data_IF_836486369708
#
_entry.id   IF_836486369708
#
_cell.length_a   1.000
_cell.length_b   1.000
_cell.length_c   1.000
_cell.angle_alpha   90.00
_cell.angle_beta   90.00
_cell.angle_gamma   90.00
#
_symmetry.space_group_name_H-M   'P 1'
#
loop_
_entity.id
_entity.type
_entity.pdbx_description
1 polymer ?
#
# COMPACT_ATOMS: atom_id res chain seq x y z
N UNK A 1 49.31 -0.18 -6.97
CA UNK A 1 48.53 -0.79 -8.06
C UNK A 1 46.92 -0.66 -7.83
N UNK A 2 46.79 0.27 -8.06
CA UNK A 2 45.11 0.82 -7.94
C UNK A 2 43.88 -0.39 -8.91
N UNK A 3 43.56 -1.06 -8.28
CA UNK A 3 42.77 -2.16 -9.00
C UNK A 3 41.26 -2.13 -8.66
N UNK A 4 39.95 -2.13 -9.45
CA UNK A 4 38.72 -1.68 -9.22
C UNK A 4 38.54 -2.51 -8.04
N UNK A 5 37.56 -2.76 -6.90
CA UNK A 5 37.27 -3.20 -5.95
C UNK A 5 36.76 -4.19 -5.84
N UNK A 6 36.27 -4.79 -6.86
CA UNK A 6 35.48 -6.42 -7.34
C UNK A 6 36.68 -7.10 -7.51
N UNK A 7 38.05 -6.48 -8.27
CA UNK A 7 38.77 -7.76 -7.78
C UNK A 7 39.85 -8.03 -6.60
N UNK A 8 39.65 -7.47 -5.62
CA UNK A 8 40.20 -7.78 -4.31
C UNK A 8 39.26 -8.78 -3.48
N UNK A 9 40.56 -10.22 -2.95
CA UNK A 9 39.23 -11.29 -2.37
C UNK A 9 38.52 -11.30 -0.96
N UNK A 10 38.83 -9.86 -1.04
CA UNK A 10 38.55 -9.34 0.71
C UNK A 10 36.71 -8.85 -0.04
N UNK A 11 36.78 -8.71 -0.77
CA UNK A 11 35.36 -7.76 -1.59
C UNK A 11 34.69 -9.21 -2.72
N UNK A 12 34.79 -10.32 -2.24
CA UNK A 12 34.27 -11.32 -2.75
C UNK A 12 32.52 -11.54 -2.73
N UNK A 13 31.92 -10.36 -1.83
CA UNK A 13 30.46 -9.82 -2.20
C UNK A 13 30.09 -8.50 -2.20
N UNK A 14 29.97 -8.22 -3.14
CA UNK A 14 29.89 -6.86 -3.69
C UNK A 14 28.44 -6.55 -3.98
N UNK A 15 27.97 -5.36 -3.42
CA UNK A 15 26.56 -4.57 -3.91
C UNK A 15 26.95 -3.30 -4.58
N UNK A 16 26.00 -3.06 -5.93
CA UNK A 16 26.26 -2.00 -6.79
C UNK A 16 24.68 -1.17 -6.61
N UNK A 17 24.85 0.10 -6.68
CA UNK A 17 23.98 0.94 -6.75
C UNK A 17 23.73 1.66 -8.17
N UNK A 18 22.99 0.75 -8.91
CA UNK A 18 22.39 1.56 -10.05
C UNK A 18 21.60 2.49 -10.46
N UNK A 19 21.75 3.94 -10.58
CA UNK A 19 20.92 4.81 -10.82
C UNK A 19 20.15 4.70 -11.74
N UNK A 20 18.93 3.97 -12.03
CA UNK A 20 18.36 4.04 -12.79
C UNK A 20 17.22 4.77 -12.56
N UNK A 21 16.82 5.72 -13.85
CA UNK A 21 15.63 6.69 -13.66
C UNK A 21 15.10 7.53 -12.24
N UNK A 22 13.65 7.90 -11.87
CA UNK A 22 13.57 8.36 -10.72
C UNK A 22 12.52 6.93 -10.22
N UNK A 23 13.23 7.13 -8.88
CA UNK A 23 12.63 6.31 -7.85
C UNK A 23 11.66 6.33 -7.36
N UNK A 24 10.88 5.23 -7.87
CA UNK A 24 9.42 5.32 -7.24
C UNK A 24 9.26 5.37 -5.79
N UNK A 25 8.27 5.49 -5.16
CA UNK A 25 7.70 5.91 -3.96
C UNK A 25 7.99 4.06 -3.10
N UNK A 26 8.05 4.20 -1.86
CA UNK A 26 7.69 2.76 -1.34
C UNK A 26 5.62 2.72 -1.62
N UNK A 27 5.61 1.27 -1.14
CA UNK A 27 3.80 1.25 -1.37
C UNK A 27 3.72 0.10 -0.45
N UNK A 28 2.92 0.72 0.93
CA UNK A 28 2.15 0.31 1.64
C UNK A 28 0.54 0.10 1.49
N UNK A 29 0.15 -1.08 1.55
CA UNK A 29 -1.55 -1.37 1.23
C UNK A 29 -1.84 -2.24 2.66
N UNK A 30 -2.67 -1.49 3.59
CA UNK A 30 -3.23 -2.42 4.90
C UNK A 30 -4.37 -3.01 4.75
N UNK A 31 -4.11 -4.44 4.46
CA UNK A 31 -5.91 -5.29 4.40
C UNK A 31 -5.91 -5.57 5.87
N UNK A 32 -6.90 -5.00 6.57
CA UNK A 32 -7.35 -5.42 8.12
C UNK A 32 -8.72 -5.72 8.11
N UNK A 33 -9.08 -6.78 8.98
CA UNK A 33 -10.15 -7.74 9.36
C UNK A 33 -10.69 -6.74 10.40
N UNK A 34 -11.96 -6.54 10.23
CA UNK A 34 -12.91 -5.70 10.88
C UNK A 34 -13.81 -6.99 11.79
N UNK A 35 -13.96 -8.46 11.97
CA UNK A 35 -14.50 -9.69 12.28
C UNK A 35 -13.83 -10.19 13.84
N UNK A 36 -13.41 -9.10 14.53
CA UNK A 36 -12.78 -9.32 15.91
C UNK A 36 -13.18 -8.57 16.82
N UNK A 37 -13.30 -8.85 18.10
CA UNK A 37 -13.29 -7.89 19.77
C UNK A 37 -13.10 -6.88 19.46
N UNK A 38 -13.41 -5.97 20.24
CA UNK A 38 -13.14 -4.51 19.80
C UNK A 38 -12.21 -4.22 20.85
N UNK A 39 -11.64 -5.05 21.56
CA UNK A 39 -9.69 -5.12 22.77
C UNK A 39 -9.18 -5.25 21.65
N UNK A 40 -8.86 -6.35 20.70
CA UNK A 40 -8.24 -6.68 19.95
C UNK A 40 -8.00 -5.48 18.20
N UNK A 41 -9.40 -5.44 18.01
CA UNK A 41 -9.20 -4.52 17.11
C UNK A 41 -8.81 -2.78 17.23
N UNK A 42 -8.70 -2.60 19.08
CA UNK A 42 -8.18 -1.36 19.05
C UNK A 42 -6.91 -1.61 19.07
N UNK A 43 -5.97 -2.42 19.76
CA UNK A 43 -4.98 -2.89 19.72
C UNK A 43 -3.84 -3.07 18.46
N UNK A 44 -5.12 -3.45 17.09
CA UNK A 44 -4.57 -3.54 15.85
C UNK A 44 -4.22 -2.29 15.39
N UNK A 45 -5.21 -1.13 15.49
CA UNK A 45 -5.52 0.03 15.41
C UNK A 45 -4.10 1.24 16.00
N UNK A 46 -3.87 0.81 16.94
CA UNK A 46 -2.45 1.20 18.02
C UNK A 46 -1.11 1.11 17.15
N UNK A 47 -1.36 -0.30 16.60
CA UNK A 47 0.08 -0.97 15.85
C UNK A 47 0.14 -0.53 14.45
N UNK A 48 -1.21 -0.32 13.91
CA UNK A 48 -1.16 0.34 12.57
C UNK A 48 -0.61 1.91 12.42
N UNK A 49 -1.13 2.47 13.90
CA UNK A 49 -0.53 4.04 13.98
C UNK A 49 0.72 4.17 13.89
N UNK A 50 1.35 3.49 14.92
CA UNK A 50 2.36 2.93 15.07
C UNK A 50 3.59 2.90 14.15
N UNK A 51 3.15 1.72 12.97
CA UNK A 51 3.65 1.20 12.05
C UNK A 51 3.79 2.92 11.12
N UNK A 52 2.76 3.48 10.55
CA UNK A 52 2.67 4.91 9.60
C UNK A 52 3.54 5.58 10.32
N UNK A 53 3.73 5.78 11.43
CA UNK A 53 4.25 6.96 11.82
C UNK A 53 6.12 6.21 11.22
N UNK A 54 6.47 5.76 11.27
CA UNK A 54 7.89 4.90 10.88
C UNK A 54 7.83 4.66 9.28
N UNK A 55 6.96 5.08 8.41
CA UNK A 55 6.59 5.27 6.86
C UNK A 55 8.24 6.30 6.73
N UNK A 56 8.35 6.21 5.63
CA UNK A 56 9.23 7.18 5.09
C UNK A 56 8.46 8.53 4.47
N UNK A 57 8.17 9.47 4.50
CA UNK A 57 7.03 10.65 3.93
C UNK A 57 7.13 10.44 2.78
N UNK A 58 7.26 10.12 1.81
CA UNK A 58 6.84 9.93 0.31
C UNK A 58 6.44 8.65 0.37
N UNK A 59 6.40 7.47 1.52
CA UNK A 59 5.40 6.30 1.16
C UNK A 59 4.16 6.24 0.66
N UNK A 60 3.71 6.11 -0.16
CA UNK A 60 1.95 5.41 -0.60
C UNK A 60 1.67 4.41 0.24
N UNK A 61 0.33 5.36 1.02
CA UNK A 61 0.03 4.15 1.78
C UNK A 61 -1.59 4.04 1.65
N UNK A 62 -2.11 2.82 1.45
CA UNK A 62 -3.84 2.49 1.10
C UNK A 62 -4.04 1.77 2.04
N UNK A 63 -5.52 1.99 2.16
CA UNK A 63 -6.11 0.94 3.25
C UNK A 63 -7.24 0.22 2.60
N UNK A 64 -7.62 -0.99 3.22
CA UNK A 64 -8.62 -2.45 3.03
C UNK A 64 -9.45 -2.88 3.88
N UNK A 65 -10.54 -2.63 4.43
CA UNK A 65 -10.87 -3.04 5.74
C UNK A 65 -11.88 -4.16 4.97
N UNK A 66 -11.98 -5.45 5.59
CA UNK A 66 -12.64 -6.26 5.66
C UNK A 66 -13.54 -6.76 6.52
N UNK A 67 -14.93 -7.71 6.42
CA UNK A 67 -15.55 -8.43 7.17
C UNK A 67 -16.73 -9.23 6.15
N UNK A 68 -17.73 -8.81 6.25
CA UNK A 68 -18.34 -9.44 5.43
C UNK A 68 -18.82 -8.39 3.68
N UNK A 69 -18.15 -7.33 4.17
CA UNK A 69 -17.90 -6.74 2.51
C UNK A 69 -16.61 -5.92 2.50
N UNK A 70 -15.86 -5.86 1.53
CA UNK A 70 -14.86 -5.20 1.36
C UNK A 70 -14.80 -4.32 1.20
N UNK A 71 -14.05 -2.99 1.95
CA UNK A 71 -14.23 -1.84 1.62
C UNK A 71 -12.42 -1.26 1.39
N UNK A 72 -12.59 -0.72 -0.01
CA UNK A 72 -11.31 0.03 -0.03
C UNK A 72 -11.79 1.24 0.14
N UNK A 73 -10.80 1.99 0.98
CA UNK A 73 -10.89 3.37 1.14
C UNK A 73 -10.40 4.64 0.67
N UNK A 74 -11.14 5.56 0.13
CA UNK A 74 -10.03 7.22 -0.79
C UNK A 74 -9.65 7.80 0.34
N UNK A 75 -8.70 7.99 0.30
CA UNK A 75 -7.64 8.47 1.54
C UNK A 75 -6.77 9.99 0.75
N UNK A 76 -7.13 11.14 1.49
CA UNK A 76 -7.23 12.27 1.17
C UNK A 76 -8.01 13.40 0.52
N UNK A 77 -9.16 12.86 0.97
CA UNK A 77 -10.76 13.28 0.73
C UNK A 77 -10.61 14.51 2.04
N UNK A 78 -10.77 15.68 1.93
CA UNK A 78 -10.92 16.73 2.93
C UNK A 78 -13.09 16.52 3.10
N UNK A 79 -13.25 16.58 4.85
CA UNK A 79 -14.31 16.75 5.18
C UNK A 79 -15.17 15.14 4.80
N UNK A 80 -14.57 14.62 4.01
CA UNK A 80 -15.99 13.14 3.72
C UNK A 80 -14.68 12.23 3.75
N UNK A 81 -14.92 10.69 4.65
CA UNK A 81 -14.68 9.70 3.80
C UNK A 81 -15.33 8.97 3.45
N UNK A 82 -14.76 8.73 1.94
CA UNK A 82 -14.81 7.77 1.00
C UNK A 82 -14.69 6.78 0.78
N UNK A 83 -15.58 5.96 0.77
CA UNK A 83 -14.99 4.22 0.15
C UNK A 83 -15.65 2.99 -1.15
N UNK A 84 -15.19 2.24 -1.34
CA UNK A 84 -15.55 1.44 -2.76
C UNK A 84 -16.28 0.19 -1.98
N UNK A 85 -17.26 -0.13 -1.45
CA UNK A 85 -17.76 -1.52 -0.96
C UNK A 85 -18.09 -2.49 -2.13
N UNK A 86 -17.21 -3.33 -1.97
CA UNK A 86 -17.64 -4.65 -2.58
C UNK A 86 -17.82 -6.09 -1.93
N UNK A 87 -18.51 -6.78 -2.71
CA UNK A 87 -19.33 -8.05 -2.35
C UNK A 87 -18.15 -9.01 -1.83
N UNK A 88 -17.84 -9.66 -0.54
CA UNK A 88 -17.24 -10.47 -0.27
C UNK A 88 -16.92 -12.08 -0.95
N UNK A 89 -18.09 -12.01 -1.34
CA UNK A 89 -18.89 -13.91 -2.04
C UNK A 89 -18.55 -13.53 -3.67
N UNK A 90 -17.63 -12.75 -4.13
CA UNK A 90 -17.05 -12.54 -5.05
C UNK A 90 -16.57 -11.86 -5.47
N UNK A 91 -15.45 -12.86 -6.32
CA UNK A 91 -14.43 -12.86 -7.04
C UNK A 91 -14.14 -12.00 -8.22
N UNK A 92 -13.64 -10.65 -8.32
CA UNK A 92 -13.10 -9.81 -9.27
C UNK A 92 -11.59 -9.65 -9.92
N UNK A 93 -11.27 -9.74 -10.65
CA UNK A 93 -10.31 -9.65 -11.63
C UNK A 93 -10.27 -8.60 -12.04
N UNK A 94 -8.61 -8.29 -11.89
CA UNK A 94 -7.88 -6.47 -11.44
C UNK A 94 -8.71 -5.97 -13.20
N UNK A 95 -8.71 -6.56 -14.47
CA UNK A 95 -9.76 -5.73 -15.12
C UNK A 95 -11.07 -4.79 -14.68
N UNK A 96 -11.97 -6.39 -14.26
CA UNK A 96 -13.01 -5.70 -13.44
C UNK A 96 -13.05 -4.62 -12.80
N UNK A 97 -12.15 -4.64 -11.65
CA UNK A 97 -11.74 -3.44 -10.74
C UNK A 97 -11.24 -2.14 -11.46
N UNK A 98 -10.66 -2.52 -12.43
CA UNK A 98 -10.14 -0.66 -13.49
C UNK A 98 -11.24 -0.67 -14.03
N UNK A 99 -12.05 -1.04 -14.49
CA UNK A 99 -13.40 -0.83 -15.36
C UNK A 99 -14.28 -0.06 -14.34
N UNK A 100 -14.33 -0.54 -13.54
CA UNK A 100 -15.68 -0.18 -12.40
C UNK A 100 -15.22 1.38 -11.96
N UNK A 101 -13.53 1.79 -11.77
CA UNK A 101 -13.53 3.10 -11.55
C UNK A 101 -13.25 3.82 -12.53
N UNK A 102 -13.38 3.30 -14.04
CA UNK A 102 -13.63 4.41 -15.01
C UNK A 102 -14.85 4.69 -15.61
N UNK A 103 -15.69 4.01 -15.48
CA UNK A 103 -17.27 4.70 -15.50
C UNK A 103 -17.75 6.09 -14.84
N UNK A 104 -17.31 5.95 -13.36
CA UNK A 104 -17.41 7.11 -12.73
C UNK A 104 -16.35 7.87 -12.59
N UNK A 105 -15.24 8.24 -13.34
CA UNK A 105 -14.30 9.17 -13.76
C UNK A 105 -14.88 9.88 -15.11
N UNK A 106 -16.13 9.25 -15.54
CA UNK A 106 -16.73 10.14 -17.21
C UNK A 106 -17.95 10.99 -16.68
N UNK A 107 -18.25 11.07 -15.54
CA UNK A 107 -19.01 12.41 -15.03
C UNK A 107 -18.55 13.81 -14.44
N UNK A 108 -18.49 14.58 -15.32
CA UNK A 108 -18.25 16.27 -14.82
C UNK A 108 -18.64 16.14 -13.98
N UNK A 109 -18.09 16.65 -12.63
CA UNK A 109 -18.32 17.77 -12.12
C UNK A 109 -18.39 19.27 -12.91
#
# INVERSE_FOLDING_TARGET
MNQPAELLPQFSSIEYVVQRGPQMPLIFLYVVDTCMDDEDLQALKESMQMSLSLLPATALVGLITFGRMVHVHELGCEGISKSYVFRGTKDLSAKQLQVSDYNRLSLPV
#
